data_IF_756671938035
#
_entry.id   IF_756671938035
#
_cell.length_a   1.000
_cell.length_b   1.000
_cell.length_c   1.000
_cell.angle_alpha   90.00
_cell.angle_beta   90.00
_cell.angle_gamma   90.00
#
_symmetry.space_group_name_H-M   'P 1'
#
loop_
_entity.id
_entity.type
_entity.pdbx_description
1 polymer ?
#
# COMPACT_ATOMS: atom_id res chain seq x y z
N UNK A 1 8.81 -25.18 6.00
CA UNK A 1 9.29 -25.72 6.91
C UNK A 1 8.66 -25.29 8.09
N UNK A 2 7.62 -25.23 8.76
CA UNK A 2 7.22 -24.53 10.23
C UNK A 2 7.41 -25.51 11.07
N UNK A 3 8.87 -24.83 12.07
CA UNK A 3 9.17 -26.26 13.19
C UNK A 3 8.27 -26.15 13.87
N UNK A 4 7.66 -27.28 14.42
CA UNK A 4 6.86 -27.12 15.67
C UNK A 4 7.20 -26.92 17.23
N UNK A 5 9.02 -26.88 17.18
CA UNK A 5 9.76 -26.38 18.12
C UNK A 5 9.23 -24.71 18.49
N UNK A 6 8.66 -23.92 17.52
CA UNK A 6 8.51 -22.43 17.21
C UNK A 6 7.34 -22.88 18.85
N UNK A 7 6.27 -23.65 18.84
CA UNK A 7 4.69 -23.52 19.52
C UNK A 7 5.56 -24.08 21.59
N UNK A 8 6.33 -24.28 21.17
CA UNK A 8 7.26 -25.06 22.68
C UNK A 8 7.81 -23.54 23.37
N UNK A 9 7.58 -22.46 22.27
CA UNK A 9 8.62 -21.51 23.25
C UNK A 9 7.58 -20.48 24.69
N UNK A 10 8.17 -20.18 25.35
CA UNK A 10 8.26 -19.61 26.30
C UNK A 10 7.02 -18.51 25.96
N UNK A 11 5.57 -18.15 26.87
CA UNK A 11 4.14 -17.76 26.21
C UNK A 11 4.28 -15.95 25.67
N UNK A 12 5.35 -15.50 26.60
CA UNK A 12 5.80 -13.96 26.51
C UNK A 12 6.81 -14.13 25.13
N UNK A 13 7.57 -15.05 24.69
CA UNK A 13 8.59 -14.63 23.00
C UNK A 13 7.39 -14.94 22.42
N UNK A 14 6.11 -15.93 22.22
CA UNK A 14 5.24 -16.05 21.18
C UNK A 14 4.55 -14.37 21.14
N UNK A 15 4.33 -14.49 22.46
CA UNK A 15 3.54 -13.13 21.79
C UNK A 15 4.16 -11.68 21.24
N UNK A 16 5.34 -11.83 22.06
CA UNK A 16 6.71 -10.93 21.30
C UNK A 16 6.85 -10.98 19.73
N UNK A 17 7.04 -12.02 19.42
CA UNK A 17 7.37 -12.28 18.06
C UNK A 17 5.97 -12.09 17.40
N UNK A 18 4.61 -12.67 17.75
CA UNK A 18 3.48 -12.43 17.14
C UNK A 18 2.98 -11.09 16.75
N UNK A 19 3.00 -10.18 17.79
CA UNK A 19 3.05 -8.59 17.86
C UNK A 19 4.21 -8.06 17.13
N UNK A 20 5.39 -8.76 17.04
CA UNK A 20 6.88 -7.71 16.42
C UNK A 20 6.24 -8.14 14.66
N UNK A 21 5.81 -9.09 14.30
CA UNK A 21 5.28 -9.50 12.89
C UNK A 21 3.98 -8.94 12.11
N UNK A 22 3.18 -8.64 13.21
CA UNK A 22 1.92 -7.89 13.08
C UNK A 22 2.66 -6.23 12.95
N UNK A 23 3.06 -6.05 13.44
CA UNK A 23 3.92 -4.39 13.48
C UNK A 23 4.86 -4.32 11.85
N UNK A 24 5.31 -5.53 11.78
CA UNK A 24 6.67 -5.08 10.61
C UNK A 24 5.16 -5.07 9.02
N UNK A 25 4.38 -6.01 9.28
CA UNK A 25 3.75 -6.45 8.43
C UNK A 25 2.67 -5.19 7.93
N UNK A 26 1.94 -4.45 9.22
CA UNK A 26 1.39 -3.26 9.28
C UNK A 26 2.23 -1.88 8.72
N UNK A 27 3.18 -2.03 8.93
CA UNK A 27 4.39 -1.06 8.11
C UNK A 27 5.20 -1.25 7.14
N UNK A 28 4.99 -1.69 6.20
CA UNK A 28 5.45 -2.69 5.07
C UNK A 28 4.51 -2.98 3.98
N UNK A 29 3.23 -3.37 4.63
CA UNK A 29 1.56 -3.37 3.69
C UNK A 29 1.69 -2.31 2.72
N UNK A 30 1.51 -2.77 1.18
CA UNK A 30 1.61 -1.83 -0.29
C UNK A 30 2.90 -1.89 -0.83
N UNK A 31 3.92 -2.22 0.38
CA UNK A 31 5.51 -1.92 -0.27
C UNK A 31 6.28 -3.22 -0.80
N UNK A 32 5.35 -4.64 -0.87
CA UNK A 32 6.24 -5.41 -0.78
C UNK A 32 6.67 -5.45 -2.23
N UNK A 33 7.97 -5.89 -2.20
CA UNK A 33 9.01 -6.74 -2.93
C UNK A 33 10.61 -6.77 -2.55
N UNK A 34 10.44 -8.67 -2.10
CA UNK A 34 11.43 -8.81 -2.10
C UNK A 34 12.24 -8.35 -0.65
N UNK A 35 11.82 -8.26 0.53
CA UNK A 35 12.37 -7.97 2.16
C UNK A 35 13.25 -9.15 1.83
N UNK A 36 14.74 -8.85 2.24
CA UNK A 36 15.87 -9.67 2.78
C UNK A 36 15.22 -10.44 4.13
N UNK A 37 14.74 -11.86 4.01
CA UNK A 37 14.42 -12.77 5.20
C UNK A 37 15.18 -11.63 6.91
N UNK A 38 16.77 -11.73 6.47
CA UNK A 38 17.09 -10.94 7.69
C UNK A 38 16.60 -9.51 8.13
N UNK A 39 15.89 -8.85 6.58
CA UNK A 39 15.27 -7.43 7.55
C UNK A 39 13.86 -7.70 8.00
N UNK A 40 13.12 -8.97 7.26
CA UNK A 40 12.30 -9.49 8.15
C UNK A 40 12.33 -9.64 9.65
N UNK A 41 13.44 -10.53 9.94
CA UNK A 41 13.61 -10.62 11.14
C UNK A 41 13.58 -9.98 12.37
N UNK A 42 14.88 -8.80 11.79
CA UNK A 42 15.41 -7.59 12.64
C UNK A 42 14.28 -5.83 12.75
N UNK A 43 13.07 -6.07 11.78
CA UNK A 43 11.68 -5.03 12.16
C UNK A 43 11.22 -6.14 12.80
N UNK A 44 10.68 -7.50 13.01
CA UNK A 44 9.85 -7.90 13.37
C UNK A 44 10.18 -7.96 14.89
N UNK A 45 11.66 -8.21 15.53
CA UNK A 45 11.86 -7.87 16.95
C UNK A 45 11.98 -6.25 17.20
N UNK A 46 12.02 -5.20 16.25
CA UNK A 46 12.33 -4.02 16.61
C UNK A 46 11.08 -3.61 17.05
N UNK A 47 10.32 -4.09 16.21
CA UNK A 47 8.76 -3.59 16.59
C UNK A 47 8.04 -4.69 17.84
N UNK A 48 8.93 -5.76 17.99
CA UNK A 48 8.38 -6.74 18.91
C UNK A 48 8.33 -6.18 20.45
N UNK A 49 9.85 -5.78 20.47
CA UNK A 49 10.63 -5.22 21.69
C UNK A 49 9.32 -4.11 22.22
N UNK A 50 9.17 -3.31 21.54
CA UNK A 50 7.83 -1.98 22.45
C UNK A 50 6.68 -2.96 22.94
N UNK A 51 6.22 -4.15 21.88
CA UNK A 51 5.55 -4.89 22.75
C UNK A 51 5.45 -5.54 24.32
N UNK A 52 7.03 -6.05 24.09
CA UNK A 52 7.79 -6.59 25.41
C UNK A 52 7.50 -5.61 26.22
N UNK A 53 7.78 -4.58 26.40
CA UNK A 53 7.82 -3.88 27.41
C UNK A 53 6.36 -3.64 27.73
N UNK A 54 5.43 -3.40 27.08
CA UNK A 54 3.56 -3.38 27.54
C UNK A 54 3.56 -4.92 28.55
N UNK A 55 3.84 -6.01 27.68
CA UNK A 55 3.61 -6.90 28.56
C UNK A 55 4.34 -6.75 29.54
N UNK A 56 5.03 -6.72 29.73
CA UNK A 56 6.12 -6.47 30.67
C UNK A 56 5.30 -5.76 31.72
N UNK A 57 4.90 -4.40 31.52
CA UNK A 57 3.90 -3.32 32.26
C UNK A 57 3.24 -4.32 32.81
N UNK A 58 2.19 -4.64 31.81
CA UNK A 58 0.67 -5.06 32.73
C UNK A 58 1.33 -6.55 33.44
N UNK A 59 2.46 -7.24 33.27
CA UNK A 59 2.54 -8.70 33.98
C UNK A 59 3.19 -7.53 35.62
N UNK A 60 3.89 -6.77 35.64
CA UNK A 60 4.02 -6.18 36.52
C UNK A 60 2.85 -5.72 37.72
N UNK A 61 1.80 -5.12 36.74
CA UNK A 61 0.67 -4.51 37.30
C UNK A 61 -0.14 -5.70 38.10
N UNK A 62 0.45 -7.12 37.90
CA UNK A 62 0.05 -7.92 38.83
C UNK A 62 -1.34 -8.47 38.05
N UNK A 63 -0.78 -8.57 36.58
CA UNK A 63 -2.48 -9.20 35.66
C UNK A 63 -1.60 -10.49 35.17
N UNK A 64 -2.63 -11.27 34.87
CA UNK A 64 -2.20 -12.46 34.19
C UNK A 64 -1.60 -12.28 32.64
N UNK A 65 -0.71 -13.36 32.76
CA UNK A 65 -0.33 -13.76 31.31
C UNK A 65 -0.88 -13.72 29.79
N UNK A 66 -2.47 -14.20 30.08
CA UNK A 66 -3.01 -13.81 29.50
C UNK A 66 -3.86 -12.97 29.05
N UNK A 67 -4.70 -12.04 29.88
CA UNK A 67 -4.93 -10.57 30.01
C UNK A 67 -3.70 -9.51 29.38
N UNK A 68 -2.40 -9.61 30.20
CA UNK A 68 -1.50 -8.81 29.16
C UNK A 68 -1.62 -8.83 27.39
N UNK A 69 -2.14 -9.89 27.18
CA UNK A 69 -1.50 -10.68 25.72
C UNK A 69 -2.50 -9.61 24.58
N UNK A 70 -4.06 -8.97 25.14
CA UNK A 70 -4.29 -8.13 24.04
C UNK A 70 -3.86 -6.59 24.13
N UNK A 71 -3.58 -5.99 25.02
CA UNK A 71 -3.53 -4.97 25.33
C UNK A 71 -1.98 -4.53 24.56
N UNK A 72 -0.96 -6.12 24.69
CA UNK A 72 0.49 -5.97 23.80
C UNK A 72 -0.01 -5.98 22.36
N UNK A 73 -0.82 -6.73 21.96
CA UNK A 73 -1.27 -6.71 20.41
C UNK A 73 -1.19 -5.33 20.42
N UNK A 74 -2.50 -4.74 20.91
CA UNK A 74 -3.14 -3.66 20.29
C UNK A 74 -1.95 -2.27 20.27
N UNK A 75 -0.98 -2.14 21.25
CA UNK A 75 0.09 -1.68 21.31
C UNK A 75 0.87 -1.77 19.78
N UNK A 76 1.38 -2.77 19.94
CA UNK A 76 1.83 -3.04 18.16
C UNK A 76 1.36 -2.53 16.96
N UNK A 77 0.24 -2.87 17.19
CA UNK A 77 -0.69 -2.67 15.62
C UNK A 77 -0.90 -0.42 15.83
N UNK A 78 -1.01 -0.19 16.82
CA UNK A 78 -0.98 1.38 16.83
C UNK A 78 -0.25 2.06 16.50
N UNK A 79 1.35 1.13 17.09
CA UNK A 79 2.49 1.89 17.10
C UNK A 79 3.03 1.67 15.66
N UNK A 80 2.70 0.60 15.53
CA UNK A 80 3.07 0.21 13.53
C UNK A 80 2.15 1.32 12.84
N UNK A 81 0.81 1.51 12.75
CA UNK A 81 0.43 2.38 12.44
C UNK A 81 0.76 4.02 12.47
N UNK A 82 1.03 4.45 13.43
CA UNK A 82 1.65 5.38 13.42
C UNK A 82 3.12 5.70 12.85
N UNK A 83 3.71 4.56 13.20
CA UNK A 83 4.72 4.31 12.27
C UNK A 83 4.58 4.55 10.94
N UNK A 84 3.92 3.98 10.27
CA UNK A 84 3.82 4.00 8.74
C UNK A 84 3.11 5.25 8.22
N UNK A 85 2.23 5.67 9.36
CA UNK A 85 1.16 7.10 8.96
C UNK A 85 2.83 8.35 8.84
N UNK A 86 3.46 8.52 9.74
CA UNK A 86 3.78 9.64 10.54
C UNK A 86 5.83 9.33 10.23
N UNK A 87 5.75 7.97 11.44
CA UNK A 87 7.31 7.82 11.78
C UNK A 87 8.44 7.97 10.20
N UNK A 88 8.12 6.88 9.46
CA UNK A 88 8.70 7.21 8.07
C UNK A 88 8.72 8.67 7.43
N UNK A 89 7.96 9.47 7.48
CA UNK A 89 8.65 10.90 6.78
C UNK A 89 8.81 11.72 7.66
N UNK A 90 8.87 11.80 9.04
CA UNK A 90 9.90 12.03 10.08
C UNK A 90 11.39 11.83 9.53
N UNK A 91 11.58 10.59 10.07
CA UNK A 91 12.89 9.71 9.37
C UNK A 91 13.24 10.57 8.59
N UNK A 92 12.44 10.24 7.14
CA UNK A 92 13.26 10.86 6.00
C UNK A 92 13.90 12.43 5.82
N UNK A 93 12.51 12.98 6.53
CA UNK A 93 13.06 14.58 7.07
C UNK A 93 14.40 14.39 7.54
N UNK A 94 14.10 14.20 8.81
CA UNK A 94 15.13 14.27 9.65
C UNK A 94 16.92 13.59 8.72
N UNK A 95 16.99 12.56 8.27
CA UNK A 95 18.11 12.13 7.25
C UNK A 95 18.50 13.18 6.31
N UNK A 96 17.15 13.67 5.84
CA UNK A 96 17.80 14.33 4.84
C UNK A 96 18.06 15.70 5.41
N UNK A 97 17.22 16.78 6.31
CA UNK A 97 17.91 17.76 6.99
C UNK A 97 19.06 17.50 7.48
N UNK A 98 20.07 16.41 7.58
CA UNK A 98 21.03 15.59 7.99
C UNK A 98 22.01 15.72 7.22
N UNK A 99 21.54 15.56 5.44
CA UNK A 99 22.57 15.22 4.87
C UNK A 99 23.10 13.89 4.55
N UNK A 100 22.14 12.82 5.77
CA UNK A 100 22.77 11.66 5.67
C UNK A 100 22.64 10.60 4.41
N UNK A 101 20.86 11.49 3.80
CA UNK A 101 20.65 10.43 2.63
C UNK A 101 19.37 10.95 2.02
N UNK A 102 19.28 11.51 1.16
CA UNK A 102 18.41 12.13 0.19
C UNK A 102 17.61 10.72 -1.26
N UNK A 103 17.96 9.94 -0.52
CA UNK A 103 17.00 8.38 -1.33
C UNK A 103 15.81 7.96 0.07
N UNK A 104 14.83 7.86 -0.19
CA UNK A 104 13.52 7.41 0.26
C UNK A 104 13.58 5.89 0.26
N UNK A 105 14.48 5.26 -0.47
CA UNK A 105 14.76 3.68 -0.37
C UNK A 105 13.69 2.77 -0.97
N UNK A 106 12.86 3.70 -2.03
CA UNK A 106 12.00 3.24 -2.54
C UNK A 106 12.24 2.53 -4.08
N UNK A 107 11.59 1.19 -4.02
CA UNK A 107 12.50 0.53 -5.03
C UNK A 107 12.46 0.86 -6.43
N UNK A 108 11.32 1.58 -6.91
CA UNK A 108 11.51 1.99 -8.37
C UNK A 108 10.75 3.10 -8.55
N UNK A 109 10.70 4.16 -9.31
CA UNK A 109 10.05 5.07 -9.71
C UNK A 109 8.70 5.35 -9.92
N UNK A 110 8.29 4.00 -9.83
CA UNK A 110 6.68 3.76 -10.70
C UNK A 110 6.18 3.44 -9.08
N UNK A 111 7.23 2.14 -8.25
CA UNK A 111 6.50 2.24 -6.82
C UNK A 111 6.49 3.64 -6.04
N UNK A 112 7.24 4.90 -6.16
CA UNK A 112 7.07 5.86 -5.58
C UNK A 112 5.62 6.42 -6.01
N UNK A 113 5.33 6.30 -7.52
CA UNK A 113 4.06 7.22 -7.91
C UNK A 113 2.93 6.53 -6.88
N UNK A 114 3.07 5.70 -6.26
CA UNK A 114 1.54 5.17 -4.97
C UNK A 114 2.54 5.69 -3.87
N UNK A 115 3.79 5.55 -3.02
CA UNK A 115 3.62 5.88 -1.97
C UNK A 115 3.43 7.38 -1.58
N UNK A 116 2.42 8.35 -2.45
CA UNK A 116 1.97 9.35 -2.17
C UNK A 116 0.92 9.59 -1.46
N UNK A 117 0.92 9.80 -0.20
CA UNK A 117 -0.30 10.10 0.77
C UNK A 117 -0.89 11.62 0.50
N UNK A 118 -2.35 11.65 0.18
CA UNK A 118 -3.35 12.80 -0.05
C UNK A 118 -3.46 13.60 -1.22
N UNK A 119 -2.65 12.95 -2.01
CA UNK A 119 -2.75 12.99 -3.91
C UNK A 119 -3.80 11.79 -4.03
N UNK A 120 -4.79 12.61 -4.79
CA UNK A 120 -6.09 11.44 -5.37
C UNK A 120 -5.48 11.59 -7.08
N UNK A 121 -5.93 10.27 -7.45
CA UNK A 121 -5.89 10.60 -9.26
C UNK A 121 -7.18 10.83 -9.69
N UNK A 122 -6.85 11.97 -10.74
CA UNK A 122 -7.85 12.69 -11.26
C UNK A 122 -7.92 12.08 -12.70
N UNK A 123 -6.85 11.63 -13.49
CA UNK A 123 -7.08 10.63 -14.65
C UNK A 123 -5.73 10.12 -14.72
N UNK A 124 -5.87 8.86 -15.53
CA UNK A 124 -4.99 8.26 -15.50
C UNK A 124 -4.79 7.41 -17.26
N UNK A 125 -3.62 8.37 -18.02
CA UNK A 125 -3.48 7.73 -19.54
C UNK A 125 -2.09 6.44 -19.79
N UNK A 126 -2.92 6.03 -20.32
CA UNK A 126 -1.76 4.67 -20.21
C UNK A 126 -1.77 4.36 -21.96
N UNK A 127 -0.20 4.89 -22.33
CA UNK A 127 0.16 4.88 -24.19
C UNK A 127 0.21 3.36 -23.91
N UNK A 128 -0.40 2.49 -25.34
CA UNK A 128 0.17 1.21 -25.67
C UNK A 128 1.06 1.44 -26.82
N UNK A 129 1.79 0.44 -26.65
CA UNK A 129 2.97 0.26 -28.08
C UNK A 129 2.32 0.06 -29.14
N UNK A 130 1.21 -0.37 -29.31
CA UNK A 130 0.44 -0.20 -30.65
C UNK A 130 -0.10 1.28 -30.68
N UNK A 131 -0.07 2.42 -30.34
CA UNK A 131 -0.38 3.81 -30.45
C UNK A 131 -1.93 4.00 -30.07
N UNK A 132 -2.60 2.54 -29.54
CA UNK A 132 -3.72 3.10 -28.44
C UNK A 132 -3.55 3.86 -27.23
N UNK A 133 -4.39 4.87 -26.67
CA UNK A 133 -4.18 5.59 -25.42
C UNK A 133 -5.93 5.41 -24.65
N UNK A 134 -5.34 4.62 -23.86
CA UNK A 134 -7.14 4.17 -23.02
C UNK A 134 -6.31 5.36 -21.92
N UNK A 135 -7.94 6.00 -21.29
CA UNK A 135 -7.82 6.97 -20.00
C UNK A 135 -8.73 6.52 -19.29
N UNK A 136 -8.59 6.71 -17.95
CA UNK A 136 -9.38 6.66 -16.90
C UNK A 136 -9.85 7.67 -16.77
N UNK A 137 -10.74 8.39 -16.35
CA UNK A 137 -11.30 9.65 -16.05
C UNK A 137 -11.65 9.22 -14.97
N UNK A 138 -11.66 10.42 -13.73
CA UNK A 138 -12.05 10.11 -12.62
C UNK A 138 -12.41 8.96 -11.91
N UNK A 139 -11.05 8.39 -12.19
CA UNK A 139 -11.23 6.80 -11.61
C UNK A 139 -11.41 6.90 -10.27
N UNK A 140 -11.56 7.78 -9.02
CA UNK A 140 -11.98 7.72 -7.79
C UNK A 140 -13.63 7.18 -7.71
N UNK A 141 -14.05 7.54 -8.65
CA UNK A 141 -15.75 6.79 -8.88
C UNK A 141 -15.70 5.39 -8.66
N UNK A 142 -14.78 4.76 -9.30
CA UNK A 142 -14.40 3.05 -8.79
C UNK A 142 -14.18 2.87 -7.46
N UNK A 143 -13.35 3.31 -6.88
CA UNK A 143 -12.84 3.18 -5.59
C UNK A 143 -13.88 2.39 -4.62
N UNK A 144 -15.22 2.20 -4.60
CA UNK A 144 -15.82 0.73 -3.87
C UNK A 144 -15.61 -0.36 -4.77
N UNK A 145 -15.53 -0.47 -6.72
CA UNK A 145 -15.20 -1.93 -7.15
C UNK A 145 -13.99 -2.49 -6.74
N UNK A 146 -14.43 -3.57 -7.69
CA UNK A 146 -13.68 -4.42 -7.46
C UNK A 146 -12.25 -4.07 -7.89
N UNK A 147 -11.05 -4.38 -7.24
CA UNK A 147 -9.99 -3.94 -7.45
C UNK A 147 -9.64 -2.48 -7.03
N UNK A 148 -10.78 -1.82 -6.73
CA UNK A 148 -10.88 -0.37 -6.29
C UNK A 148 -10.06 0.75 -7.56
N UNK A 149 -10.00 1.96 -7.65
CA UNK A 149 -10.06 2.70 -8.39
C UNK A 149 -9.12 2.41 -9.68
N UNK A 150 -8.18 2.42 -9.25
CA UNK A 150 -6.98 2.36 -10.42
C UNK A 150 -5.73 1.36 -9.55
N UNK A 151 -4.72 0.55 -10.28
CA UNK A 151 -3.71 -0.51 -9.83
C UNK A 151 -2.75 -0.52 -10.57
N UNK A 152 -1.72 0.11 -10.05
CA UNK A 152 -0.14 -0.16 -11.06
C UNK A 152 0.52 -1.47 -10.16
N UNK A 153 0.39 -2.24 -11.01
CA UNK A 153 0.76 -4.02 -10.54
C UNK A 153 2.51 -3.63 -9.82
N UNK A 154 2.85 -4.79 -9.25
CA UNK A 154 4.26 -4.75 -8.71
C UNK A 154 5.50 -4.65 -9.95
N UNK A 155 4.88 -5.72 -11.13
CA UNK A 155 5.56 -6.16 -11.94
C UNK A 155 5.19 -4.62 -13.87
N UNK A 156 4.52 -3.92 -13.53
CA UNK A 156 4.54 -2.45 -14.01
C UNK A 156 3.37 -2.66 -14.82
N UNK A 157 2.73 -3.43 -14.68
CA UNK A 157 1.02 -4.15 -15.22
C UNK A 157 0.16 -2.87 -14.50
N UNK A 158 -1.05 -2.97 -15.11
CA UNK A 158 -2.00 -2.22 -15.12
C UNK A 158 -3.33 -2.86 -15.03
N UNK A 159 -4.37 -2.15 -13.73
CA UNK A 159 -5.39 -2.76 -13.52
C UNK A 159 -6.65 -1.22 -13.68
N UNK A 160 -7.42 -0.85 -14.53
CA UNK A 160 -7.85 -0.02 -14.57
C UNK A 160 -9.55 0.13 -14.96
N UNK A 161 -10.39 1.25 -14.86
CA UNK A 161 -11.36 1.45 -15.62
C UNK A 161 -11.28 2.05 -16.94
N UNK A 162 -11.24 1.84 -17.67
CA UNK A 162 -11.33 2.40 -18.66
C UNK A 162 -12.58 3.57 -19.57
N UNK A 163 -12.54 4.53 -19.17
CA UNK A 163 -13.74 4.89 -19.69
C UNK A 163 -13.42 6.13 -21.01
N UNK A 164 -12.26 6.26 -21.40
CA UNK A 164 -12.04 6.85 -23.51
C UNK A 164 -10.90 6.03 -23.45
N UNK A 165 -11.12 5.53 -25.67
CA UNK A 165 -10.16 4.79 -25.65
C UNK A 165 -9.44 5.94 -26.71
N UNK A 166 -8.24 6.33 -27.09
CA UNK A 166 -8.07 6.91 -28.41
C UNK A 166 -7.13 5.54 -29.44
N UNK A 167 -7.84 5.57 -30.75
CA UNK A 167 -7.27 4.74 -31.36
C UNK A 167 -6.08 5.57 -32.41
N UNK A 168 -4.65 5.09 -32.62
CA UNK A 168 -3.67 5.06 -33.51
C UNK A 168 -4.27 5.88 -34.40
N UNK A 169 -4.18 7.59 -34.84
CA UNK A 169 -4.07 7.96 -36.08
C UNK A 169 -5.43 8.65 -35.82
N UNK A 170 -6.15 8.80 -34.84
CA UNK A 170 -7.36 9.18 -34.86
C UNK A 170 -7.33 10.37 -33.93
N UNK A 171 -7.59 11.57 -33.45
CA UNK A 171 -7.89 12.33 -32.51
C UNK A 171 -8.97 12.38 -31.36
N UNK A 172 -9.90 11.87 -32.13
CA UNK A 172 -11.09 11.68 -31.23
C UNK A 172 -11.14 10.38 -30.66
N UNK A 173 -11.48 10.80 -28.97
CA UNK A 173 -11.56 9.67 -28.11
C UNK A 173 -12.75 9.43 -27.86
N UNK A 174 -12.81 7.75 -27.91
CA UNK A 174 -14.63 7.12 -27.80
C UNK A 174 -14.38 7.01 -26.48
N UNK A 175 -15.89 7.20 -26.13
CA UNK A 175 -15.96 6.80 -24.61
C UNK A 175 -16.95 5.67 -24.30
N UNK A 176 -16.22 4.83 -23.79
CA UNK A 176 -16.91 3.28 -23.04
C UNK A 176 -17.49 3.56 -22.39
N UNK A 177 -18.41 2.31 -22.36
CA UNK A 177 -19.60 2.13 -21.31
C UNK A 177 -18.69 1.03 -20.24
N UNK A 178 -18.53 1.26 -19.44
CA UNK A 178 -17.62 0.71 -17.80
C UNK A 178 -18.66 0.26 -16.93
N UNK A 179 -19.60 1.09 -16.94
CA UNK A 179 -20.70 0.53 -15.50
C UNK A 179 -21.63 0.20 -16.53
N UNK A 180 -22.17 -1.32 -16.49
CA UNK A 180 -23.33 -1.97 -16.64
C UNK A 180 -24.61 -2.19 -15.48
N UNK A 181 -25.37 -1.70 -15.49
CA UNK A 181 -26.49 -1.92 -14.49
C UNK A 181 -27.11 -3.53 -14.29
N UNK A 182 -26.94 -4.36 -15.79
CA UNK A 182 -26.89 -5.85 -15.13
C UNK A 182 -25.54 -6.90 -15.23
N UNK A 183 -24.75 -6.18 -15.85
CA UNK A 183 -22.97 -7.13 -15.44
C UNK A 183 -22.34 -6.24 -14.86
N UNK A 184 -22.53 -5.11 -14.02
CA UNK A 184 -21.59 -4.27 -12.94
C UNK A 184 -20.28 -3.42 -13.49
N UNK A 185 -19.64 -3.41 -12.83
CA UNK A 185 -18.07 -2.57 -13.81
C UNK A 185 -17.12 -3.23 -14.41
N UNK A 186 -16.60 -2.97 -15.65
CA UNK A 186 -15.66 -3.80 -16.34
C UNK A 186 -14.66 -3.06 -16.34
N UNK A 187 -13.34 -3.49 -15.58
CA UNK A 187 -11.94 -3.30 -15.39
C UNK A 187 -11.08 -3.99 -16.04
N UNK A 188 -10.65 -3.34 -16.46
CA UNK A 188 -9.36 -3.46 -17.72
C UNK A 188 -7.97 -4.01 -17.50
N UNK A 189 -7.27 -5.01 -17.51
CA UNK A 189 -5.92 -5.56 -17.06
C UNK A 189 -5.38 -5.10 -18.25
N UNK A 190 -3.82 -4.30 -18.12
CA UNK A 190 -2.93 -4.00 -18.83
C UNK A 190 -1.67 -4.81 -19.23
N UNK A 191 -1.40 -5.53 -19.77
CA UNK A 191 -0.03 -6.07 -19.26
C UNK A 191 1.18 -5.08 -19.85
N UNK A 192 2.23 -5.69 -19.12
CA UNK A 192 3.40 -4.63 -19.06
C UNK A 192 4.25 -4.38 -20.22
N UNK A 193 4.29 -5.32 -20.70
CA UNK A 193 4.71 -5.72 -22.29
C UNK A 193 4.16 -4.88 -23.40
N UNK A 194 3.03 -4.47 -22.82
CA UNK A 194 2.05 -3.51 -23.85
C UNK A 194 2.32 -1.95 -23.36
N UNK A 195 2.69 -2.06 -22.51
CA UNK A 195 2.77 0.05 -22.21
C UNK A 195 3.69 0.21 -22.28
N UNK A 196 3.74 1.80 -23.33
CA UNK A 196 4.86 2.29 -24.04
C UNK A 196 4.91 3.50 -22.34
N UNK A 197 3.52 3.98 -22.56
CA UNK A 197 4.23 5.37 -21.47
C UNK A 197 2.80 5.59 -20.41
N UNK A 198 2.77 5.71 -19.14
CA UNK A 198 1.99 6.25 -18.50
C UNK A 198 1.90 7.93 -18.11
N UNK A 199 0.68 8.30 -18.02
CA UNK A 199 0.83 9.48 -17.48
C UNK A 199 0.05 9.58 -16.21
N UNK A 200 -0.25 10.34 -15.00
CA UNK A 200 -1.38 10.04 -13.79
C UNK A 200 -1.04 11.61 -13.79
N UNK A 201 -2.53 11.96 -13.49
CA UNK A 201 -2.94 13.69 -13.09
C UNK A 201 -3.13 13.17 -11.96
N UNK A 202 -2.72 14.35 -10.81
CA UNK A 202 -3.07 14.11 -9.29
C UNK A 202 -3.59 15.32 -8.86
N UNK A 203 -4.95 15.48 -7.81
CA UNK A 203 -5.28 16.65 -7.40
C UNK A 203 -5.15 16.62 -5.51
N UNK A 204 -5.09 17.85 -4.61
CA UNK A 204 -5.23 17.37 -3.85
C UNK A 204 -6.75 17.10 -2.96
N UNK A 205 -7.52 17.63 -4.06
CA UNK A 205 -8.98 17.67 -3.82
C UNK A 205 -9.99 16.38 -3.98
N UNK A 206 -10.29 15.65 -2.66
CA UNK A 206 -10.94 14.39 -2.56
C UNK A 206 -12.24 14.42 -3.49
N UNK A 207 -12.94 15.73 -2.98
CA UNK A 207 -14.22 15.98 -4.08
C UNK A 207 -13.96 15.96 -5.36
N UNK A 208 -12.96 16.28 -6.24
CA UNK A 208 -12.71 16.41 -7.24
C UNK A 208 -12.74 14.79 -8.15
N UNK A 209 -12.21 13.88 -7.31
CA UNK A 209 -12.21 12.75 -7.73
C UNK A 209 -13.27 11.38 -7.21
N UNK A 210 -13.96 12.10 -6.26
CA UNK A 210 -15.59 11.34 -5.84
C UNK A 210 -16.84 12.20 -7.00
N UNK A 211 -16.27 13.25 -7.38
CA UNK A 211 -17.92 13.88 -8.32
C UNK A 211 -17.92 13.81 -9.32
N UNK A 212 -19.20 13.41 -9.99
CA UNK A 212 -19.49 13.15 -11.01
C UNK A 212 -21.12 12.08 -11.63
N UNK A 213 -22.15 12.80 -10.49
CA UNK A 213 -23.14 12.28 -10.59
C UNK A 213 -24.06 13.31 -11.05
N UNK A 214 -24.40 13.55 -12.26
CA UNK A 214 -25.57 14.69 -12.18
C UNK A 214 -25.90 13.84 -13.71
#
# INVERSE_FOLDING_TARGET
MFDASLLNLPWATLVTLTSGYIGYFIANVGLKNHHKPIEVTFSTLIFGLLSMMVYQAVMWAGLNSWLATPPTLLCAFAYAALWRKYGRKWMYRFLRNKDISWSDDTPSAWMRMFDQHGYYISEAYVYLKNGTVLLSENPGKFEGQASGSFVLGVEKDIVMYVTHEKKPGRDEWIEKDVESKSWGAMATYIPADQIAMVRIRRTRNKAISARQKD
#
